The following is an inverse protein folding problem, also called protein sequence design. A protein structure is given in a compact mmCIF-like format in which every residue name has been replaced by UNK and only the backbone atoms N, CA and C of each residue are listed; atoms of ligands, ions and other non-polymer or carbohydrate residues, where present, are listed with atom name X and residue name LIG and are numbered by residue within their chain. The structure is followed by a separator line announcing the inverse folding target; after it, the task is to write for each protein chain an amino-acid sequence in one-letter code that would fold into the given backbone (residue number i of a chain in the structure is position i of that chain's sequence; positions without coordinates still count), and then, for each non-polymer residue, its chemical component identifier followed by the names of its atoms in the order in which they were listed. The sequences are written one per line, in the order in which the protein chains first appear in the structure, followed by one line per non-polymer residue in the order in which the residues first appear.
data_IF_961154449974
#
_entry.id   IF_961154449974
#
_cell.length_a   1.000
_cell.length_b   1.000
_cell.length_c   1.000
_cell.angle_alpha   90.00
_cell.angle_beta   90.00
_cell.angle_gamma   90.00
#
_symmetry.space_group_name_H-M   'P 1'
#
loop_
_entity.id
_entity.type
_entity.pdbx_description
1 polymer ?
#
# COMPACT_ATOMS: atom_id res chain seq x y z
N UNK A 1 -32.12 -13.01 -1.48
CA UNK A 1 -31.45 -12.11 -0.51
C UNK A 1 -30.29 -11.69 -0.94
N UNK A 2 -29.76 -9.85 -1.12
CA UNK A 2 -28.99 -9.56 -1.20
C UNK A 2 -27.80 -10.09 -0.32
N UNK A 3 -26.54 -9.68 -0.66
CA UNK A 3 -25.24 -9.55 -0.59
C UNK A 3 -25.32 -8.96 0.56
N UNK A 4 -25.48 -8.74 1.80
CA UNK A 4 -24.90 -7.62 2.43
C UNK A 4 -23.47 -7.26 2.83
N UNK A 5 -23.05 -6.17 1.49
CA UNK A 5 -21.74 -5.56 1.34
C UNK A 5 -21.29 -4.45 2.24
N UNK A 6 -21.96 -4.57 3.49
CA UNK A 6 -21.47 -3.44 4.15
C UNK A 6 -20.98 -4.26 5.36
N UNK A 7 -20.92 -5.78 5.42
CA UNK A 7 -20.45 -6.38 6.98
C UNK A 7 -19.07 -5.60 6.96
N UNK A 8 -18.28 -5.30 8.04
CA UNK A 8 -17.03 -5.19 8.66
C UNK A 8 -16.26 -6.10 8.23
N UNK A 9 -16.83 -7.15 8.59
CA UNK A 9 -15.54 -8.59 8.23
C UNK A 9 -15.83 -9.20 6.83
N UNK A 10 -16.02 -8.26 5.94
CA UNK A 10 -16.20 -8.83 4.38
C UNK A 10 -14.61 -8.64 3.99
N UNK A 11 -14.04 -7.27 4.39
CA UNK A 11 -12.45 -6.83 4.58
C UNK A 11 -11.32 -7.70 4.72
N UNK A 12 -11.71 -8.31 6.67
CA UNK A 12 -11.00 -9.24 6.85
C UNK A 12 -10.65 -10.73 5.87
N UNK A 13 -11.84 -11.15 5.70
CA UNK A 13 -12.24 -12.28 5.17
C UNK A 13 -11.91 -12.05 3.64
N UNK A 14 -11.83 -11.28 2.71
CA UNK A 14 -11.19 -11.20 1.52
C UNK A 14 -9.70 -11.37 1.43
N UNK A 15 -9.16 -10.55 2.42
CA UNK A 15 -7.45 -10.87 3.08
C UNK A 15 -7.13 -11.87 3.29
N UNK A 16 -7.77 -12.84 4.35
CA UNK A 16 -7.61 -14.14 4.30
C UNK A 16 -7.18 -15.07 3.42
N UNK A 17 -8.59 -14.44 2.71
CA UNK A 17 -8.26 -15.95 1.37
C UNK A 17 -7.29 -15.21 0.62
N UNK A 18 -6.85 -14.19 -0.11
CA UNK A 18 -5.97 -13.73 -0.68
C UNK A 18 -4.54 -14.03 0.04
N UNK A 19 -4.17 -14.40 0.83
CA UNK A 19 -2.78 -14.35 1.90
C UNK A 19 -2.89 -16.11 1.81
N UNK A 20 -3.77 -16.90 2.30
CA UNK A 20 -4.25 -18.35 2.32
C UNK A 20 -3.32 -18.68 0.83
N UNK A 21 -3.98 -17.86 -0.24
CA UNK A 21 -3.46 -18.46 -2.00
C UNK A 21 -2.11 -17.59 -2.37
N UNK A 22 -1.85 -16.65 -1.49
CA UNK A 22 -0.26 -16.57 -1.68
C UNK A 22 0.88 -17.25 -0.80
N UNK A 23 0.13 -17.17 0.49
CA UNK A 23 1.10 -18.57 1.51
C UNK A 23 1.29 -19.49 0.53
N UNK A 24 0.69 -20.16 0.02
CA UNK A 24 0.20 -21.44 -0.50
C UNK A 24 0.98 -21.22 -1.93
N UNK A 25 1.48 -20.30 -2.19
CA UNK A 25 2.04 -19.77 -3.28
C UNK A 25 3.37 -19.60 -3.58
N UNK A 26 4.04 -19.08 -1.98
CA UNK A 26 5.13 -19.01 -1.93
C UNK A 26 5.96 -20.43 -1.26
N UNK A 27 4.86 -21.37 -0.46
CA UNK A 27 5.54 -22.84 -0.21
C UNK A 27 6.02 -23.56 -1.54
N UNK A 28 5.43 -23.44 -2.31
CA UNK A 28 5.44 -24.33 -4.09
C UNK A 28 6.62 -23.71 -4.02
N UNK A 29 7.00 -22.04 -4.42
CA UNK A 29 8.20 -21.64 -4.99
C UNK A 29 9.56 -22.06 -4.00
N UNK A 30 9.26 -22.11 -3.01
CA UNK A 30 10.31 -22.27 -1.81
C UNK A 30 10.78 -23.50 -2.15
N UNK A 31 9.96 -24.70 -2.39
CA UNK A 31 10.28 -26.04 -2.91
C UNK A 31 10.68 -26.09 -4.07
N UNK A 32 10.73 -25.70 -4.98
CA UNK A 32 11.05 -25.77 -6.13
C UNK A 32 12.23 -25.27 -6.31
N UNK A 33 12.79 -23.78 -5.47
CA UNK A 33 13.73 -23.13 -5.88
C UNK A 33 14.75 -23.71 -4.62
N UNK A 34 16.16 -24.31 -5.19
CA UNK A 34 17.26 -24.07 -4.29
C UNK A 34 17.96 -22.98 -3.89
N UNK A 35 17.44 -22.25 -3.29
CA UNK A 35 18.09 -20.38 -3.30
C UNK A 35 19.20 -21.12 -2.34
N UNK A 36 20.45 -20.52 -2.57
CA UNK A 36 21.75 -20.60 -1.73
C UNK A 36 21.25 -19.14 -0.51
N UNK A 37 21.85 -18.82 0.37
CA UNK A 37 21.68 -17.69 1.49
C UNK A 37 22.23 -16.80 0.75
N UNK A 38 21.51 -15.89 -0.14
CA UNK A 38 22.29 -14.84 -0.05
C UNK A 38 22.46 -13.71 1.06
N UNK A 39 23.67 -13.78 1.46
CA UNK A 39 24.38 -12.20 2.90
C UNK A 39 24.01 -11.00 1.88
N UNK A 40 22.63 -10.54 2.61
CA UNK A 40 22.03 -9.69 1.97
C UNK A 40 22.81 -8.51 3.11
N UNK A 41 23.48 -7.85 2.88
CA UNK A 41 24.15 -6.45 3.51
C UNK A 41 22.66 -5.51 3.79
N UNK A 42 22.06 -5.73 5.05
CA UNK A 42 20.76 -4.61 5.09
C UNK A 42 21.66 -3.78 5.45
N UNK A 43 21.06 -2.64 4.26
CA UNK A 43 21.39 -0.90 4.80
C UNK A 43 19.81 -0.50 5.58
N UNK A 44 20.28 -0.17 7.05
CA UNK A 44 18.47 0.31 7.74
C UNK A 44 18.72 1.89 7.36
N UNK A 45 19.02 2.58 6.23
CA UNK A 45 18.94 3.77 6.29
C UNK A 45 17.31 4.06 5.29
N UNK A 46 17.55 3.48 4.29
CA UNK A 46 16.08 3.04 3.87
C UNK A 46 14.78 3.10 4.42
N UNK A 47 14.88 2.09 5.39
CA UNK A 47 13.83 1.29 6.61
C UNK A 47 13.95 2.83 7.60
N UNK A 48 14.82 3.92 7.82
CA UNK A 48 14.85 4.96 8.78
C UNK A 48 13.91 5.61 7.71
N UNK A 49 14.16 6.09 6.79
CA UNK A 49 13.70 7.14 5.82
C UNK A 49 12.11 6.71 5.75
N UNK A 50 11.58 5.88 5.72
CA UNK A 50 10.51 5.00 5.28
C UNK A 50 9.71 5.07 6.21
N UNK A 51 10.41 4.78 7.54
CA UNK A 51 9.75 4.97 8.90
C UNK A 51 9.29 6.31 9.09
N UNK A 52 10.17 7.27 9.04
CA UNK A 52 9.87 8.68 8.95
C UNK A 52 8.93 9.10 8.14
N UNK A 53 9.11 8.76 6.75
CA UNK A 53 7.65 9.04 5.98
C UNK A 53 6.30 8.73 6.36
N UNK A 54 6.09 7.49 6.98
CA UNK A 54 5.17 7.19 7.57
C UNK A 54 4.60 7.92 8.45
N UNK A 55 5.58 8.40 9.46
CA UNK A 55 4.95 9.06 10.53
C UNK A 55 4.73 10.54 10.14
N UNK A 56 5.12 11.39 8.98
CA UNK A 56 4.62 12.36 8.48
C UNK A 56 3.19 12.21 7.92
N UNK A 57 3.20 11.30 7.14
CA UNK A 57 1.84 11.09 6.29
C UNK A 57 0.71 10.93 7.61
N UNK A 58 1.39 10.04 8.55
CA UNK A 58 0.49 9.95 9.61
C UNK A 58 0.14 11.46 9.99
N UNK A 59 0.81 12.08 10.22
CA UNK A 59 0.38 13.57 10.57
C UNK A 59 -0.21 14.45 10.21
N UNK A 60 0.69 14.08 8.47
CA UNK A 60 -0.47 15.21 7.02
C UNK A 60 -1.89 14.63 6.88
N UNK A 61 -2.30 13.32 7.27
CA UNK A 61 -3.16 12.88 6.61
C UNK A 61 -4.83 13.34 7.02
N UNK A 62 -4.89 13.98 8.81
CA UNK A 62 -6.02 14.48 9.08
C UNK A 62 -5.79 16.24 8.49
N UNK A 63 -4.96 16.51 7.90
CA UNK A 63 -4.75 18.05 7.77
C UNK A 63 -5.19 18.24 6.41
N UNK A 64 -4.24 17.74 5.56
CA UNK A 64 -4.23 17.43 3.74
C UNK A 64 -5.27 16.33 3.12
N UNK A 65 -5.50 15.72 3.96
CA UNK A 65 -6.21 14.54 3.04
C UNK A 65 -5.30 13.42 2.76
N UNK A 66 -6.40 12.26 2.12
CA UNK A 66 -6.04 11.21 1.52
C UNK A 66 -5.50 11.36 -0.20
N UNK A 67 -6.03 12.11 -0.60
CA UNK A 67 -5.40 12.15 -1.65
C UNK A 67 -4.53 13.12 -2.05
N UNK A 68 -3.87 13.81 -1.40
CA UNK A 68 -2.33 14.80 -1.38
C UNK A 68 -1.60 13.80 -0.41
N UNK A 69 -1.77 13.65 1.20
CA UNK A 69 -0.97 12.73 1.24
C UNK A 69 -0.20 11.63 0.89
N UNK A 70 -0.99 10.28 0.54
CA UNK A 70 -0.81 9.08 -0.09
C UNK A 70 -0.19 9.42 -1.20
N UNK A 71 -0.34 10.33 -2.44
CA UNK A 71 0.48 10.12 -3.92
C UNK A 71 1.93 10.90 -3.04
N UNK A 72 2.37 11.36 -2.47
CA UNK A 72 3.31 12.52 -1.83
C UNK A 72 3.99 10.78 -0.95
N UNK A 73 3.60 10.37 -0.32
CA UNK A 73 3.87 8.98 0.24
C UNK A 73 4.84 8.37 -0.30
N UNK A 74 4.04 7.67 -1.37
CA UNK A 74 4.30 6.94 -2.43
C UNK A 74 5.26 7.16 -2.85
N UNK A 75 5.31 8.71 -3.42
CA UNK A 75 6.40 9.09 -4.43
C UNK A 75 7.91 8.66 -3.13
N UNK A 76 7.85 9.57 -2.26
CA UNK A 76 8.96 9.81 -1.84
C UNK A 76 9.27 8.35 -1.41
N UNK A 77 8.54 7.30 -0.79
CA UNK A 77 9.01 5.60 -0.78
C UNK A 77 9.77 5.13 -1.88
N UNK A 78 8.61 5.32 -2.93
CA UNK A 78 9.42 4.89 -4.38
C UNK A 78 10.98 5.20 -4.77
N UNK A 79 11.41 6.54 -4.39
CA UNK A 79 12.32 7.20 -4.84
C UNK A 79 13.31 7.24 -3.62
N UNK A 80 12.93 6.83 -2.24
CA UNK A 80 13.87 6.60 -1.12
C UNK A 80 14.56 4.75 -1.93
N UNK A 81 13.33 4.12 -1.99
CA UNK A 81 13.92 3.05 -2.29
C UNK A 81 14.72 2.47 -4.06
N UNK A 82 15.29 3.84 -4.05
CA UNK A 82 16.07 4.10 -5.69
C UNK A 82 15.51 3.88 -6.78
N UNK A 83 14.54 3.81 -6.98
CA UNK A 83 13.80 3.71 -8.30
C UNK A 83 13.99 5.61 -8.89
N UNK A 84 14.54 5.76 -9.87
CA UNK A 84 14.59 7.28 -10.26
C UNK A 84 13.90 7.96 -11.87
N UNK A 85 12.64 6.45 -12.14
CA UNK A 85 12.41 7.05 -13.04
C UNK A 85 10.99 7.79 -12.92
N UNK A 86 10.84 8.97 -12.71
CA UNK A 86 9.82 9.95 -12.60
C UNK A 86 8.66 9.58 -13.02
N UNK A 87 8.19 9.39 -14.20
CA UNK A 87 7.31 9.48 -14.91
C UNK A 87 6.33 7.74 -14.29
N UNK A 88 7.45 6.96 -13.70
CA UNK A 88 7.12 5.26 -13.06
C UNK A 88 6.11 6.09 -12.20
N UNK A 89 7.00 6.95 -11.16
CA UNK A 89 7.02 6.94 -9.77
C UNK A 89 5.97 7.79 -9.99
N UNK A 90 5.11 8.93 -10.73
CA UNK A 90 4.10 9.72 -10.79
C UNK A 90 2.47 8.42 -11.07
N UNK A 91 2.83 7.89 -12.26
CA UNK A 91 1.78 7.00 -12.61
C UNK A 91 1.24 5.93 -11.38
N UNK A 92 2.35 5.33 -10.95
CA UNK A 92 2.10 4.75 -9.80
C UNK A 92 1.26 5.33 -8.51
N UNK A 93 1.90 6.41 -7.97
CA UNK A 93 1.16 7.27 -6.83
C UNK A 93 0.05 7.68 -7.05
N UNK A 94 0.08 8.12 -8.49
CA UNK A 94 -1.18 8.80 -8.80
C UNK A 94 -2.55 7.41 -9.36
N UNK A 95 -1.95 6.63 -9.50
CA UNK A 95 -2.43 5.47 -10.27
C UNK A 95 -3.01 4.49 -9.07
N UNK A 96 -2.69 4.15 -7.98
CA UNK A 96 -2.90 4.29 -7.07
C UNK A 96 -4.11 4.38 -6.16
N UNK A 97 -4.02 5.73 -6.11
CA UNK A 97 -4.60 6.78 -5.21
C UNK A 97 -6.21 6.92 -6.11
N UNK A 98 -5.79 6.92 -7.46
CA UNK A 98 -7.18 6.29 -8.26
C UNK A 98 -7.87 5.14 -8.11
N UNK A 99 -6.93 4.04 -8.12
CA UNK A 99 -7.70 2.75 -8.26
C UNK A 99 -8.41 2.38 -6.25
N UNK A 100 -7.47 3.11 -5.53
CA UNK A 100 -8.00 3.31 -4.16
C UNK A 100 -9.43 4.00 -4.05
N UNK A 101 -9.65 5.00 -4.55
CA UNK A 101 -10.90 5.51 -4.81
C UNK A 101 -11.51 4.63 -5.19
N UNK A 102 -11.59 4.00 -6.47
CA UNK A 102 -12.52 2.76 -7.43
C UNK A 102 -13.37 2.07 -6.23
N UNK A 103 -12.03 1.48 -5.13
CA UNK A 103 -12.14 0.56 -4.53
C UNK A 103 -12.91 0.94 -3.33
N UNK A 104 -12.80 1.85 -2.48
CA UNK A 104 -13.30 2.30 -1.58
C UNK A 104 -14.55 3.34 -1.53
N UNK A 105 -14.76 4.41 -2.11
CA UNK A 105 -15.52 5.37 -2.30
C UNK A 105 -16.79 4.60 -3.48
N UNK A 106 -16.20 4.07 -4.31
CA UNK A 106 -17.35 3.12 -5.14
C UNK A 106 -17.30 1.80 -5.09
N UNK A 107 -16.54 0.60 -5.01
CA UNK A 107 -17.41 -0.29 -4.93
C UNK A 107 -17.43 -0.41 -3.32
N UNK A 108 -16.82 0.08 -2.13
CA UNK A 108 -17.17 -0.44 -1.13
C UNK A 108 -18.05 0.84 -0.12
N UNK A 109 -18.26 1.81 -1.27
CA UNK A 109 -18.82 2.98 -0.16
C UNK A 109 -18.64 3.79 1.27
N UNK A 110 -17.09 3.31 1.39
CA UNK A 110 -16.27 3.62 2.61
C UNK A 110 -15.70 5.76 2.12
N UNK A 111 -15.90 6.19 2.69
CA UNK A 111 -15.66 7.45 2.58
C UNK A 111 -13.50 7.50 2.99
N UNK A 112 -12.82 8.26 2.64
CA UNK A 112 -11.66 8.20 2.01
C UNK A 112 -11.54 9.67 3.04
N UNK A 113 -10.42 9.55 3.94
CA UNK A 113 -10.54 11.32 4.71
C UNK A 113 -10.15 12.35 3.94
N UNK A 114 -11.08 13.38 3.90
CA UNK A 114 -10.64 14.95 2.92
C UNK A 114 -9.82 15.13 3.09
N UNK A 115 -9.17 15.32 5.27
CA UNK A 115 -8.72 16.27 5.59
C UNK A 115 -9.64 17.39 5.94
N UNK A 116 -8.99 17.85 7.19
CA UNK A 116 -10.03 19.21 7.66
C UNK A 116 -9.44 20.45 6.79
N UNK A 117 -8.67 20.66 6.45
CA UNK A 117 -8.15 21.87 5.62
C UNK A 117 -9.19 21.89 4.05
N UNK A 118 -9.75 20.57 3.59
CA UNK A 118 -10.27 20.29 2.46
C UNK A 118 -11.88 20.28 2.81
#
# INVERSE_FOLDING_TARGET
EGMNISSPALIPRLWSVLLVFFSGYNIISILREKEEPKKIKGNIKPLLLMFLFLLIYFIAIPWIGYFISTPLFIMAGIYTLGYKKMPVIIINAFGFVLFSYLVFQVILKIDLPLGNLL
#
